data_IF_293543296312
#
_entry.id   IF_293543296312
#
_cell.length_a   1.000
_cell.length_b   1.000
_cell.length_c   1.000
_cell.angle_alpha   90.00
_cell.angle_beta   90.00
_cell.angle_gamma   90.00
#
_symmetry.space_group_name_H-M   'P 1'
#
loop_
_entity.id
_entity.type
_entity.pdbx_description
1 polymer ?
#
# COMPACT_ATOMS: atom_id res chain seq x y z
N UNK A 1 -4.78 -12.78 -25.68
CA UNK A 1 -4.76 -13.55 -26.46
C UNK A 1 -4.32 -15.13 -26.40
N UNK A 2 -3.87 -15.50 -24.92
CA UNK A 2 -3.10 -16.72 -24.54
C UNK A 2 -3.93 -17.19 -22.83
N UNK A 3 -4.50 -16.47 -22.77
CA UNK A 3 -5.39 -17.58 -21.62
C UNK A 3 -6.79 -18.36 -22.25
N UNK A 4 -6.94 -17.81 -22.83
CA UNK A 4 -8.36 -18.38 -23.87
C UNK A 4 -7.82 -20.07 -24.40
N UNK A 5 -6.92 -19.64 -24.90
CA UNK A 5 -5.81 -20.88 -25.72
C UNK A 5 -5.72 -22.09 -24.60
N UNK A 6 -4.82 -21.87 -23.30
CA UNK A 6 -4.40 -22.23 -22.46
C UNK A 6 -5.69 -23.20 -21.24
N UNK A 7 -6.75 -22.04 -21.40
CA UNK A 7 -8.11 -22.94 -20.64
C UNK A 7 -8.63 -23.79 -21.22
N UNK A 8 -8.78 -23.72 -23.02
CA UNK A 8 -9.30 -24.38 -23.76
C UNK A 8 -8.08 -26.11 -23.78
N UNK A 9 -7.26 -25.43 -23.59
CA UNK A 9 -5.77 -26.72 -23.82
C UNK A 9 -5.89 -27.68 -22.49
N UNK A 10 -6.26 -27.26 -21.45
CA UNK A 10 -6.66 -27.71 -20.23
C UNK A 10 -7.68 -28.31 -19.96
N UNK A 11 -9.08 -28.07 -20.20
CA UNK A 11 -9.89 -28.99 -21.32
C UNK A 11 -10.26 -29.94 -21.75
N UNK A 12 -9.60 -29.81 -22.59
CA UNK A 12 -9.25 -31.09 -23.57
C UNK A 12 -8.65 -32.31 -23.14
N UNK A 13 -9.48 -33.25 -23.63
CA UNK A 13 -9.49 -34.60 -23.39
C UNK A 13 -8.09 -35.35 -24.00
N UNK A 14 -7.38 -34.91 -24.77
CA UNK A 14 -6.21 -34.83 -25.55
C UNK A 14 -5.02 -34.52 -25.05
N UNK A 15 -5.07 -33.65 -23.91
CA UNK A 15 -3.85 -33.65 -22.97
C UNK A 15 -4.28 -34.44 -21.90
N UNK A 16 -4.90 -34.94 -21.44
CA UNK A 16 -4.57 -36.27 -20.25
C UNK A 16 -4.08 -36.94 -20.31
N UNK A 17 -3.27 -37.42 -19.04
CA UNK A 17 -2.61 -38.80 -19.24
C UNK A 17 -3.72 -39.62 -18.84
N UNK A 18 -3.02 -41.21 -18.64
CA UNK A 18 -4.02 -42.23 -18.43
C UNK A 18 -4.26 -42.28 -17.25
N UNK A 19 -3.70 -41.65 -16.02
CA UNK A 19 -4.35 -41.08 -14.47
C UNK A 19 -4.87 -40.01 -14.71
N UNK A 20 -5.45 -39.84 -15.60
CA UNK A 20 -6.70 -38.34 -15.41
C UNK A 20 -5.88 -37.18 -15.30
N UNK A 21 -4.33 -36.80 -14.92
CA UNK A 21 -3.95 -35.54 -14.50
C UNK A 21 -3.62 -35.66 -15.67
N UNK A 22 -3.15 -34.03 -16.33
CA UNK A 22 -2.82 -33.00 -17.20
C UNK A 22 -1.26 -33.39 -17.77
N UNK A 23 -0.93 -33.28 -18.79
CA UNK A 23 -0.01 -33.41 -19.24
C UNK A 23 0.66 -32.18 -20.08
N UNK A 24 1.17 -31.50 -18.64
CA UNK A 24 1.95 -30.14 -19.22
C UNK A 24 3.15 -30.25 -19.69
N UNK A 25 3.92 -31.36 -20.34
CA UNK A 25 4.71 -31.19 -21.15
C UNK A 25 4.19 -31.42 -22.86
N UNK A 26 2.72 -31.64 -22.85
CA UNK A 26 2.80 -31.87 -24.08
C UNK A 26 2.53 -30.27 -24.60
N UNK A 27 1.56 -30.16 -23.55
CA UNK A 27 0.83 -28.19 -23.57
C UNK A 27 2.15 -27.15 -23.36
N UNK A 28 3.35 -27.81 -22.70
CA UNK A 28 4.58 -26.60 -23.21
C UNK A 28 4.69 -26.96 -24.60
N UNK A 29 5.50 -27.97 -25.18
CA UNK A 29 5.37 -27.93 -26.31
C UNK A 29 4.58 -27.83 -27.48
N UNK A 30 2.89 -27.61 -27.32
CA UNK A 30 2.34 -27.11 -28.62
C UNK A 30 1.85 -25.77 -28.23
N UNK A 31 2.52 -25.01 -26.82
CA UNK A 31 2.48 -23.21 -26.84
C UNK A 31 3.71 -22.69 -26.81
N UNK A 32 4.95 -23.57 -27.37
CA UNK A 32 6.25 -23.27 -27.36
C UNK A 32 6.45 -22.28 -26.34
N UNK A 33 6.49 -22.85 -25.25
CA UNK A 33 6.34 -21.84 -23.73
C UNK A 33 7.68 -22.42 -22.83
N UNK A 34 7.85 -21.97 -21.86
CA UNK A 34 8.83 -22.98 -20.96
C UNK A 34 7.89 -22.70 -19.73
N UNK A 35 8.18 -24.28 -19.23
CA UNK A 35 7.51 -24.98 -18.40
C UNK A 35 7.25 -24.29 -16.90
N UNK A 36 7.87 -23.27 -16.93
CA UNK A 36 7.79 -22.63 -15.32
C UNK A 36 6.63 -21.44 -15.67
N UNK A 37 6.71 -21.04 -16.77
CA UNK A 37 5.67 -19.85 -17.40
C UNK A 37 4.19 -20.34 -16.96
N UNK A 38 4.07 -21.46 -17.94
CA UNK A 38 2.36 -22.37 -18.03
C UNK A 38 2.19 -23.02 -16.41
N UNK A 39 3.36 -23.58 -15.51
CA UNK A 39 3.03 -23.85 -14.60
C UNK A 39 2.38 -22.46 -13.20
N UNK A 40 2.92 -21.07 -13.46
CA UNK A 40 2.58 -19.91 -12.91
C UNK A 40 1.51 -19.71 -13.53
N UNK A 41 1.00 -19.63 -14.67
CA UNK A 41 -0.43 -19.21 -14.77
C UNK A 41 -1.72 -20.39 -14.18
N UNK A 42 -1.57 -21.60 -14.74
CA UNK A 42 -2.54 -22.38 -13.99
C UNK A 42 -2.27 -22.48 -12.67
N UNK A 43 -1.26 -21.86 -11.97
CA UNK A 43 -1.22 -21.81 -10.27
C UNK A 43 -2.15 -20.13 -10.62
N UNK A 44 -2.12 -19.03 -11.07
CA UNK A 44 -3.07 -17.86 -11.16
C UNK A 44 -4.62 -17.94 -11.41
N UNK A 45 -4.44 -19.23 -12.69
CA UNK A 45 -6.25 -19.56 -12.92
C UNK A 45 -6.64 -20.41 -11.80
N UNK A 46 -6.32 -21.08 -11.15
CA UNK A 46 -7.14 -21.64 -10.14
C UNK A 46 -7.55 -21.23 -8.95
N UNK A 47 -6.31 -19.52 -8.47
CA UNK A 47 -6.51 -18.61 -7.39
C UNK A 47 -7.63 -17.55 -8.24
N UNK A 48 -8.02 -17.22 -9.35
CA UNK A 48 -8.72 -16.43 -10.02
C UNK A 48 -9.90 -16.94 -10.38
N UNK A 49 -11.09 -16.59 -9.71
CA UNK A 49 -12.66 -16.96 -10.64
C UNK A 49 -12.95 -15.74 -11.64
N UNK A 50 -12.27 -14.75 -11.34
CA UNK A 50 -12.18 -13.46 -12.44
C UNK A 50 -11.45 -12.48 -12.14
N UNK A 51 -10.75 -11.85 -13.18
CA UNK A 51 -9.84 -10.70 -13.00
C UNK A 51 -10.72 -9.95 -12.50
N UNK A 52 -11.06 -8.85 -11.82
CA UNK A 52 -11.41 -7.83 -10.69
C UNK A 52 -10.38 -6.78 -10.32
N UNK A 53 -10.49 -5.76 -11.46
CA UNK A 53 -9.79 -4.57 -11.22
C UNK A 53 -10.16 -3.90 -9.77
N UNK A 54 -11.12 -4.42 -8.85
CA UNK A 54 -12.10 -3.75 -7.85
C UNK A 54 -11.32 -4.54 -6.77
N UNK A 55 -11.18 -5.90 -7.16
CA UNK A 55 -10.72 -6.98 -6.11
C UNK A 55 -9.26 -6.76 -5.83
N UNK A 56 -8.25 -6.42 -6.97
CA UNK A 56 -6.90 -5.87 -6.85
C UNK A 56 -6.33 -4.71 -6.54
N UNK A 57 -7.03 -3.78 -6.81
CA UNK A 57 -7.01 -2.49 -5.67
C UNK A 57 -7.45 -2.45 -4.02
N UNK A 58 -8.92 -3.32 -3.84
CA UNK A 58 -8.80 -3.41 -2.69
C UNK A 58 -7.82 -4.09 -2.16
N UNK A 59 -7.16 -5.39 -2.36
CA UNK A 59 -5.83 -6.20 -2.18
C UNK A 59 -4.91 -5.09 -2.08
N UNK A 60 -4.88 -4.03 -3.05
CA UNK A 60 -3.31 -3.47 -2.66
C UNK A 60 -3.55 -2.26 -1.37
N UNK A 61 -4.90 -1.75 -1.19
CA UNK A 61 -5.09 -0.88 0.08
C UNK A 61 -5.08 -1.87 1.42
N UNK A 62 -5.38 -3.21 1.80
CA UNK A 62 -4.91 -3.81 2.67
C UNK A 62 -3.85 -4.29 2.81
N UNK A 63 -3.08 -4.49 1.75
CA UNK A 63 -1.39 -4.84 2.51
C UNK A 63 -0.82 -3.31 2.59
N UNK A 64 -1.12 -2.45 1.88
CA UNK A 64 -0.65 -1.08 1.98
C UNK A 64 -0.96 -0.49 3.85
N UNK A 65 -2.03 -0.94 4.08
CA UNK A 65 -2.24 -0.58 5.03
C UNK A 65 -1.31 -1.57 6.11
N UNK A 66 -1.32 -2.53 6.24
CA UNK A 66 -0.93 -3.80 6.98
C UNK A 66 0.75 -2.99 7.11
N UNK A 67 1.32 -2.29 5.68
CA UNK A 67 2.67 -2.10 5.97
C UNK A 67 3.39 -1.04 6.31
N UNK A 68 2.01 0.15 6.72
CA UNK A 68 2.06 1.20 7.78
C UNK A 68 2.61 1.23 8.57
N UNK A 69 3.90 0.82 8.88
CA UNK A 69 4.28 0.76 10.43
C UNK A 69 4.66 2.44 11.15
N UNK A 70 3.64 2.56 11.57
CA UNK A 70 3.91 4.00 12.89
C UNK A 70 4.63 3.66 13.97
N UNK A 71 5.05 4.89 14.50
CA UNK A 71 5.58 5.05 15.55
C UNK A 71 4.73 4.55 16.66
N UNK A 72 4.40 3.97 17.38
CA UNK A 72 3.98 3.99 18.57
C UNK A 72 4.00 5.26 20.16
N UNK A 73 3.05 5.95 19.93
CA UNK A 73 3.37 6.82 20.90
C UNK A 73 2.89 6.15 22.34
N UNK A 74 3.28 6.42 23.26
CA UNK A 74 2.46 6.12 24.82
C UNK A 74 1.55 7.79 24.57
N UNK A 75 0.00 7.34 25.47
CA UNK A 75 -0.30 8.21 25.65
C UNK A 75 -0.20 9.73 26.20
N UNK A 76 0.70 9.73 26.96
CA UNK A 76 1.44 10.69 27.66
C UNK A 76 1.82 11.78 26.48
N UNK A 77 2.72 10.82 25.48
CA UNK A 77 3.43 11.55 24.63
C UNK A 77 2.17 11.86 23.55
N UNK A 78 0.96 11.18 23.56
CA UNK A 78 0.15 12.26 22.69
C UNK A 78 -0.43 13.17 22.86
N UNK A 79 -0.71 13.15 24.12
CA UNK A 79 -1.54 14.25 25.08
C UNK A 79 -0.37 15.22 24.89
N UNK A 80 0.53 15.22 25.31
CA UNK A 80 1.25 16.70 25.08
C UNK A 80 1.52 17.02 23.72
N UNK A 81 1.78 16.07 23.01
CA UNK A 81 2.04 16.75 21.46
C UNK A 81 0.65 17.43 20.41
N UNK A 82 -0.42 16.82 20.96
CA UNK A 82 -1.60 17.44 20.92
C UNK A 82 -1.86 18.72 21.90
N UNK A 83 -1.16 18.91 22.72
CA UNK A 83 -1.33 20.45 24.13
C UNK A 83 -0.42 21.30 22.87
N UNK A 84 0.50 20.65 22.58
CA UNK A 84 2.00 21.38 21.95
C UNK A 84 1.36 22.15 20.35
N UNK A 85 1.21 21.10 19.29
CA UNK A 85 0.52 21.38 18.38
C UNK A 85 -0.92 22.25 18.17
N UNK A 86 -1.76 21.84 18.91
CA UNK A 86 -3.24 22.46 19.35
C UNK A 86 -3.71 23.99 19.54
N UNK A 87 -3.12 23.70 20.80
CA UNK A 87 -3.41 24.98 22.06
C UNK A 87 -1.62 26.01 21.33
N UNK A 88 -0.66 25.46 21.75
CA UNK A 88 0.57 26.47 21.70
C UNK A 88 1.05 26.83 20.14
N UNK A 89 0.00 25.87 19.01
CA UNK A 89 0.38 26.40 17.64
C UNK A 89 2.19 26.54 17.42
N UNK A 90 3.30 25.79 18.33
CA UNK A 90 4.55 25.73 17.98
C UNK A 90 4.39 25.27 16.45
N UNK A 91 5.95 25.87 16.18
CA UNK A 91 6.56 25.31 14.48
C UNK A 91 6.77 23.58 14.98
N UNK A 92 7.14 22.66 13.82
CA UNK A 92 7.72 21.84 13.41
C UNK A 92 9.24 21.51 14.59
N UNK A 93 9.45 22.83 14.11
CA UNK A 93 11.05 22.60 15.08
C UNK A 93 11.34 22.74 16.29
N UNK A 94 10.28 23.86 17.04
CA UNK A 94 9.81 24.11 18.51
C UNK A 94 9.36 22.68 18.78
N UNK A 95 8.23 22.22 18.26
CA UNK A 95 8.26 21.42 18.69
C UNK A 95 8.95 19.87 18.87
N UNK A 96 10.04 19.79 18.23
CA UNK A 96 10.64 18.91 18.02
C UNK A 96 11.68 19.20 19.79
N UNK A 97 12.13 20.36 19.76
CA UNK A 97 12.92 20.77 20.72
C UNK A 97 12.10 20.25 22.38
N UNK A 98 10.99 20.83 22.22
CA UNK A 98 10.24 20.65 23.33
C UNK A 98 9.58 19.21 23.95
N UNK A 99 9.85 18.52 22.70
CA UNK A 99 9.72 17.03 22.87
C UNK A 99 11.17 16.37 23.47
N UNK A 100 12.23 17.01 22.50
CA UNK A 100 13.32 16.50 23.41
C UNK A 100 13.66 16.69 24.95
N UNK A 101 12.86 18.17 25.02
CA UNK A 101 13.28 18.38 26.39
C UNK A 101 12.60 17.96 27.30
N UNK A 102 11.18 17.31 27.27
CA UNK A 102 10.31 16.90 27.73
C UNK A 102 10.32 15.04 28.48
N UNK A 103 11.22 14.56 27.46
CA UNK A 103 11.48 12.86 27.31
C UNK A 103 12.60 12.90 26.98
N UNK A 104 13.81 13.51 26.92
CA UNK A 104 15.19 12.97 26.27
C UNK A 104 15.70 12.43 25.97
N UNK A 105 14.01 12.32 24.56
CA UNK A 105 14.81 11.40 23.27
C UNK A 105 14.67 12.22 21.91
N UNK A 106 14.88 12.16 20.81
CA UNK A 106 14.71 12.64 19.45
C UNK A 106 13.50 12.28 19.52
N UNK A 107 12.69 13.32 18.75
CA UNK A 107 11.41 12.73 18.14
C UNK A 107 11.49 11.66 16.76
N UNK A 108 11.05 10.76 16.21
CA UNK A 108 11.32 9.21 15.87
C UNK A 108 10.87 9.79 14.54
N UNK A 109 10.21 10.69 13.89
CA UNK A 109 9.73 11.07 12.40
C UNK A 109 10.56 12.11 12.30
N UNK A 110 10.82 12.65 11.03
CA UNK A 110 10.97 13.84 10.46
C UNK A 110 10.05 15.19 10.17
N UNK A 111 9.97 15.92 10.08
CA UNK A 111 9.73 17.31 9.84
C UNK A 111 8.63 17.32 9.16
N UNK A 112 8.79 16.34 7.52
CA UNK A 112 7.96 16.37 6.43
C UNK A 112 6.82 15.39 7.00
N UNK A 113 7.26 13.94 7.76
CA UNK A 113 6.59 13.40 8.41
C UNK A 113 5.51 13.62 9.17
N UNK A 114 5.81 14.54 10.69
CA UNK A 114 4.85 15.26 11.11
C UNK A 114 3.93 16.10 10.65
N UNK A 115 4.49 17.07 9.52
CA UNK A 115 3.51 17.97 8.64
C UNK A 115 2.43 16.45 7.72
N UNK A 116 2.81 15.77 7.35
CA UNK A 116 1.87 14.70 6.92
C UNK A 116 0.98 14.68 7.75
N UNK A 117 0.96 14.26 9.00
CA UNK A 117 0.36 13.74 10.07
C UNK A 117 -0.28 14.65 10.27
N UNK A 118 0.03 16.20 10.34
CA UNK A 118 -1.28 16.79 11.27
C UNK A 118 -1.76 17.57 9.54
N UNK A 119 -1.77 17.42 8.39
CA UNK A 119 -2.41 17.37 7.47
C UNK A 119 -3.68 16.16 7.80
N UNK A 120 -3.14 15.16 7.48
CA UNK A 120 -3.95 13.87 7.75
C UNK A 120 -5.25 13.98 8.41
N UNK A 121 -4.86 14.68 10.01
CA UNK A 121 -5.26 14.61 11.41
C UNK A 121 -5.19 13.10 12.09
N UNK A 122 -4.14 13.16 11.67
CA UNK A 122 -3.29 12.18 12.77
C UNK A 122 -3.54 12.38 14.24
N UNK A 123 -3.77 11.37 15.19
CA UNK A 123 -3.63 11.76 16.81
C UNK A 123 -4.33 12.92 17.16
N UNK A 124 -5.39 13.63 16.39
CA UNK A 124 -6.25 14.59 16.60
C UNK A 124 -5.84 15.99 16.40
N UNK A 125 -4.36 15.74 15.72
CA UNK A 125 -4.19 17.24 15.18
C UNK A 125 -5.11 18.13 14.03
N UNK A 126 -4.85 19.38 14.91
CA UNK A 126 -5.62 20.37 13.58
C UNK A 126 -4.91 20.84 12.77
N UNK A 127 -5.55 20.84 11.89
CA UNK A 127 -5.02 20.94 9.98
C UNK A 127 -5.03 22.52 10.25
N UNK A 128 -5.78 23.12 10.81
CA UNK A 128 -5.65 24.65 11.01
C UNK A 128 -5.12 25.65 11.51
N UNK A 129 -4.00 24.48 12.17
CA UNK A 129 -2.75 25.12 13.23
C UNK A 129 -1.93 25.23 12.21
N UNK A 130 -1.82 24.81 10.91
CA UNK A 130 -0.77 24.96 9.45
C UNK A 130 -0.43 26.19 9.22
N UNK A 131 0.64 26.94 9.01
CA UNK A 131 0.75 28.13 8.32
C UNK A 131 -0.33 28.63 6.94
N UNK A 132 -0.96 27.81 6.71
CA UNK A 132 -1.86 28.17 5.33
C UNK A 132 -3.37 27.25 5.48
N UNK A 133 -3.23 27.09 7.02
CA UNK A 133 -4.29 25.64 7.30
C UNK A 133 -4.62 24.66 6.25
N UNK A 134 -3.81 24.17 5.85
CA UNK A 134 -3.71 22.77 5.14
C UNK A 134 -4.20 23.91 3.31
N UNK A 135 -4.56 24.66 3.39
CA UNK A 135 -4.70 25.31 1.49
C UNK A 135 -3.53 25.08 0.35
N UNK A 136 -4.17 23.99 -0.37
CA UNK A 136 -3.17 23.67 -1.46
C UNK A 136 -3.13 24.82 -2.11
N UNK A 137 -1.93 25.09 -2.48
CA UNK A 137 -1.39 26.66 -3.57
C UNK A 137 -1.93 25.96 -4.79
N UNK A 138 -2.90 26.79 -5.95
CA UNK A 138 -3.07 26.66 -6.82
C UNK A 138 -1.45 26.72 -7.22
N UNK A 139 -1.13 25.90 -8.23
CA UNK A 139 -0.13 25.66 -8.78
C UNK A 139 -0.19 26.87 -10.23
N UNK A 140 0.51 27.70 -10.33
CA UNK A 140 0.10 28.80 -11.67
C UNK A 140 0.54 28.07 -12.65
N UNK A 141 -0.66 27.18 -13.36
CA UNK A 141 -0.72 27.45 -15.15
C UNK A 141 -0.02 26.41 -15.65
N UNK A 142 0.02 25.26 -14.77
CA UNK A 142 0.97 24.24 -15.43
C UNK A 142 -0.46 23.24 -16.05
N UNK A 143 -0.45 23.65 -17.72
CA UNK A 143 -1.34 22.41 -17.97
C UNK A 143 -0.38 21.13 -18.38
N UNK A 144 -1.97 20.31 -17.73
CA UNK A 144 -1.54 18.63 -18.02
C UNK A 144 -1.54 18.10 -18.93
#
# INVERSE_FOLDING_TARGET
MDKVKLEQLLLSKMFLKNNGKQNISVIVKCLNRHRSTILREIKRFKTIEEYSPYKSDKMYYEKRKKNNKRCNFREEQINFMKIILNKYRDSPIEFFYRYFLKFGVKFPVSFKTLYKWIRLGFYGFLKQNLRYHGKKFKTKGKKR
#
